data_IF_382569928032
#
_entry.id   IF_382569928032
#
_cell.length_a   1.000
_cell.length_b   1.000
_cell.length_c   1.000
_cell.angle_alpha   90.00
_cell.angle_beta   90.00
_cell.angle_gamma   90.00
#
_symmetry.space_group_name_H-M   'P 1'
#
loop_
_entity.id
_entity.type
_entity.pdbx_description
1 polymer ?
#
# COMPACT_ATOMS: atom_id res chain seq x y z
N UNK A 1 -10.95 17.71 18.10
CA UNK A 1 -10.58 16.61 17.88
C UNK A 1 -11.93 15.44 17.75
N UNK A 2 -11.18 14.35 16.81
CA UNK A 2 -12.00 13.41 16.56
C UNK A 2 -12.42 12.27 17.02
N UNK A 3 -11.85 12.66 18.45
CA UNK A 3 -12.32 11.33 19.20
C UNK A 3 -12.17 9.30 18.96
N UNK A 4 -10.97 9.71 17.92
CA UNK A 4 -11.01 8.20 17.09
C UNK A 4 -9.90 7.25 18.08
N UNK A 5 -9.73 6.23 18.47
CA UNK A 5 -9.04 5.28 19.15
C UNK A 5 -7.73 5.71 17.84
N UNK A 6 -6.77 5.37 18.90
CA UNK A 6 -5.19 5.05 18.31
C UNK A 6 -5.23 3.90 16.83
N UNK A 7 -4.67 4.40 15.94
CA UNK A 7 -4.80 3.66 14.83
C UNK A 7 -3.35 2.88 14.54
N UNK A 8 -2.92 1.66 14.32
CA UNK A 8 -1.96 1.73 13.53
C UNK A 8 -1.05 2.57 12.31
N UNK A 9 -0.01 2.61 12.81
CA UNK A 9 0.57 3.78 11.79
C UNK A 9 2.01 3.20 11.24
N UNK A 10 2.73 3.45 10.34
CA UNK A 10 4.08 2.75 10.25
C UNK A 10 4.91 4.10 10.36
N UNK A 11 6.06 3.55 11.31
CA UNK A 11 6.64 4.76 11.53
C UNK A 11 8.23 4.73 10.16
N UNK A 12 8.04 5.67 9.39
CA UNK A 12 8.89 5.90 8.39
C UNK A 12 10.74 6.27 8.74
N UNK A 13 11.07 6.91 10.19
CA UNK A 13 11.90 7.10 11.11
C UNK A 13 13.27 7.67 10.18
N UNK A 14 14.41 7.11 9.73
CA UNK A 14 15.12 7.80 8.81
C UNK A 14 14.76 7.61 6.71
N UNK A 15 13.82 6.67 7.27
CA UNK A 15 13.55 6.98 5.61
C UNK A 15 12.53 8.20 5.36
N UNK A 16 12.41 8.58 5.96
CA UNK A 16 11.33 9.86 5.84
C UNK A 16 11.83 10.98 5.34
N UNK A 17 11.20 10.70 3.78
CA UNK A 17 12.02 11.49 2.40
C UNK A 17 13.18 11.69 2.11
N UNK A 18 13.66 10.64 2.13
CA UNK A 18 14.98 10.27 1.78
C UNK A 18 14.96 9.90 0.35
N UNK A 19 15.20 10.80 -0.53
CA UNK A 19 14.33 10.12 -1.63
C UNK A 19 16.17 9.17 -2.03
N UNK A 20 15.70 7.97 -2.85
CA UNK A 20 16.40 7.18 -3.34
C UNK A 20 17.22 7.24 -4.78
N UNK A 21 18.46 6.94 -4.69
CA UNK A 21 19.28 7.42 -6.40
C UNK A 21 18.04 6.32 -7.31
N UNK A 22 17.56 5.16 -7.18
CA UNK A 22 16.91 3.60 -8.05
C UNK A 22 15.93 4.37 -8.48
N UNK A 23 15.12 5.72 -7.85
CA UNK A 23 13.99 5.82 -7.96
C UNK A 23 12.71 5.57 -7.41
N UNK A 24 12.63 4.69 -6.85
CA UNK A 24 12.11 4.35 -5.74
C UNK A 24 11.41 5.05 -4.94
N UNK A 25 10.77 4.97 -4.36
CA UNK A 25 9.91 6.62 -3.39
C UNK A 25 10.50 5.38 -1.66
N UNK A 26 10.61 6.57 -1.28
CA UNK A 26 11.05 6.39 0.06
C UNK A 26 10.14 5.45 1.06
N UNK A 27 8.79 5.94 1.00
CA UNK A 27 7.65 5.19 1.37
C UNK A 27 8.27 3.17 1.47
N UNK A 28 9.15 3.09 -0.26
CA UNK A 28 8.21 1.97 -0.33
C UNK A 28 8.71 0.29 0.20
N UNK A 29 10.14 0.51 0.65
CA UNK A 29 11.03 -0.35 1.69
C UNK A 29 10.13 -0.54 3.00
N UNK A 30 9.90 0.99 3.81
CA UNK A 30 9.25 0.88 4.85
C UNK A 30 8.02 0.06 5.06
N UNK A 31 6.92 0.16 3.68
CA UNK A 31 5.63 -0.51 3.99
C UNK A 31 6.21 -1.93 3.21
N UNK A 32 6.81 -2.51 2.92
CA UNK A 32 7.03 -3.63 2.24
C UNK A 32 7.46 -4.36 3.69
N UNK A 33 8.45 -3.82 5.04
CA UNK A 33 9.04 -4.33 5.42
C UNK A 33 7.95 -4.40 7.03
N UNK A 34 6.81 -3.08 6.36
CA UNK A 34 5.75 -3.24 8.08
C UNK A 34 4.84 -4.58 7.78
N UNK A 35 4.72 -4.55 6.26
CA UNK A 35 3.64 -5.35 5.77
C UNK A 35 4.17 -6.93 5.87
N UNK A 36 5.44 -6.86 6.72
CA UNK A 36 5.74 -8.48 6.90
C UNK A 36 5.49 -10.06 6.25
N UNK A 37 5.06 -9.73 4.52
CA UNK A 37 4.51 -10.74 4.37
C UNK A 37 2.83 -10.72 4.14
N UNK A 38 2.31 -10.28 5.21
CA UNK A 38 1.01 -9.54 5.03
C UNK A 38 0.40 -9.18 3.64
N UNK A 39 -0.30 -9.60 2.76
CA UNK A 39 -1.15 -8.88 1.60
C UNK A 39 -1.25 -7.37 2.38
N UNK A 40 -1.35 -6.15 1.31
CA UNK A 40 -1.48 -4.83 1.75
C UNK A 40 -1.52 -3.86 0.45
N UNK A 41 -2.43 -3.04 0.60
CA UNK A 41 -2.59 -2.11 -0.59
C UNK A 41 -1.94 -0.54 -0.03
N UNK A 42 -1.45 -0.28 -0.98
CA UNK A 42 -0.91 1.36 -0.81
C UNK A 42 -1.58 2.13 -1.54
N UNK A 43 -2.06 3.36 -0.91
CA UNK A 43 -3.12 4.07 -1.88
C UNK A 43 -2.76 5.64 -1.86
N UNK A 44 -2.00 6.07 -2.51
CA UNK A 44 -1.23 7.34 -2.59
C UNK A 44 -1.18 7.77 -4.40
N UNK A 45 -0.75 8.90 -4.49
CA UNK A 45 -0.45 9.92 -5.48
C UNK A 45 0.91 9.97 -5.99
N UNK A 46 1.96 9.73 -4.96
CA UNK A 46 3.58 9.60 -5.42
C UNK A 46 4.21 8.50 -6.19
N UNK A 47 3.13 7.19 -6.33
CA UNK A 47 3.86 5.96 -6.56
C UNK A 47 3.83 5.88 -8.21
N UNK A 48 5.09 5.09 -8.36
CA UNK A 48 5.58 5.11 -10.10
C UNK A 48 6.04 3.47 -9.90
N UNK A 49 6.40 3.44 -11.40
CA UNK A 49 6.31 2.33 -12.55
C UNK A 49 8.72 1.23 -11.24
N UNK A 50 9.17 2.54 -10.66
CA UNK A 50 9.91 1.85 -9.78
C UNK A 50 9.39 1.21 -8.64
N UNK A 51 8.58 1.64 -7.84
CA UNK A 51 8.09 1.16 -6.76
C UNK A 51 7.08 -0.10 -6.95
N UNK A 52 6.68 -0.68 -8.06
CA UNK A 52 5.65 -1.54 -8.55
C UNK A 52 6.97 -2.28 -8.62
N UNK A 53 7.98 -2.09 -8.98
CA UNK A 53 9.08 -2.93 -9.88
C UNK A 53 10.26 -3.52 -8.46
N UNK A 54 9.97 -2.64 -7.07
CA UNK A 54 10.75 -3.06 -5.72
C UNK A 54 9.55 -4.02 -4.96
N UNK A 55 8.22 -3.77 -4.99
CA UNK A 55 7.64 -4.39 -4.46
C UNK A 55 6.97 -5.59 -4.80
N UNK A 56 7.09 -6.17 -6.16
CA UNK A 56 7.14 -7.62 -6.37
C UNK A 56 8.32 -7.99 -6.77
N UNK A 57 9.54 -7.32 -6.91
CA UNK A 57 10.89 -8.45 -6.54
C UNK A 57 10.86 -8.31 -4.70
N UNK A 58 10.24 -7.63 -3.56
CA UNK A 58 10.67 -7.92 -2.61
C UNK A 58 9.51 -8.62 -1.67
N UNK A 59 8.38 -8.19 -1.98
CA UNK A 59 7.15 -8.96 -1.65
C UNK A 59 6.29 -9.85 -2.03
N UNK A 60 6.18 -11.13 -1.35
CA UNK A 60 5.65 -12.49 -2.30
C UNK A 60 4.23 -12.43 -2.00
N UNK A 61 3.39 -12.16 -0.56
CA UNK A 61 1.86 -11.91 -0.59
C UNK A 61 1.42 -10.62 -1.83
N UNK A 62 0.30 -10.77 -1.89
CA UNK A 62 -0.68 -10.18 -3.07
C UNK A 62 -0.49 -8.68 -2.50
N UNK A 63 -0.02 -7.81 -3.38
CA UNK A 63 0.60 -5.89 -3.13
C UNK A 63 -0.38 -5.21 -4.13
N UNK A 64 -1.43 -4.20 -3.82
CA UNK A 64 -1.88 -3.71 -4.57
C UNK A 64 -1.01 -1.98 -4.47
N UNK A 65 -0.57 -1.82 -5.30
CA UNK A 65 -0.28 -0.23 -5.40
C UNK A 65 -1.21 1.20 -6.63
N UNK A 66 -2.07 1.19 -5.30
CA UNK A 66 -3.67 2.16 -6.18
C UNK A 66 -3.01 3.53 -6.30
N UNK A 67 -2.90 3.97 -7.43
CA UNK A 67 -2.25 5.51 -7.79
C UNK A 67 -3.79 6.36 -8.02
N UNK A 68 -3.81 7.25 -7.10
CA UNK A 68 -4.72 8.46 -6.99
C UNK A 68 -4.57 9.54 -7.55
N UNK A 69 -5.66 9.94 -7.62
CA UNK A 69 -5.40 11.92 -8.46
C UNK A 69 -5.76 12.40 -7.23
N UNK A 70 -4.84 13.23 -6.20
CA UNK A 70 -4.77 13.96 -4.83
C UNK A 70 -5.86 15.03 -5.31
N UNK A 71 -5.99 15.80 -6.56
CA UNK A 71 -7.45 16.92 -7.04
C UNK A 71 -9.02 16.60 -6.53
N UNK A 72 -8.80 14.98 -6.59
CA UNK A 72 -10.17 14.70 -7.10
C UNK A 72 -10.71 13.39 -6.13
N UNK A 73 -9.44 13.30 -4.97
CA UNK A 73 -10.06 12.41 -3.72
C UNK A 73 -10.07 10.98 -4.32
N UNK A 74 -10.94 10.21 -3.42
CA UNK A 74 -10.99 8.74 -3.36
C UNK A 74 -12.48 8.67 -4.26
N UNK A 75 -12.78 7.80 -4.99
CA UNK A 75 -14.16 7.80 -5.63
C UNK A 75 -14.53 6.36 -5.94
N UNK A 76 -15.79 5.77 -6.25
CA UNK A 76 -16.60 4.77 -6.16
C UNK A 76 -15.82 3.39 -7.06
N UNK A 77 -14.40 4.51 -8.14
CA UNK A 77 -13.93 3.30 -8.85
C UNK A 77 -12.80 2.92 -7.68
N UNK A 78 -11.62 3.96 -7.14
CA UNK A 78 -10.96 3.49 -6.59
C UNK A 78 -11.48 2.34 -5.03
N UNK A 79 -12.93 2.71 -4.61
CA UNK A 79 -13.33 1.68 -3.53
C UNK A 79 -13.80 0.39 -4.28
N UNK A 80 -14.08 0.47 -5.22
CA UNK A 80 -14.34 -0.98 -6.13
C UNK A 80 -13.21 -1.62 -6.36
N UNK A 81 -12.00 -0.95 -6.78
CA UNK A 81 -10.50 -1.43 -6.97
C UNK A 81 -10.17 -2.10 -5.47
N UNK A 82 -9.93 -1.45 -4.58
CA UNK A 82 -10.13 -2.01 -3.09
C UNK A 82 -10.57 -2.93 -2.37
N UNK A 83 -11.83 -2.86 -2.90
CA UNK A 83 -12.78 -3.86 -2.48
C UNK A 83 -12.88 -5.59 -3.44
N UNK A 84 -12.21 -5.42 -4.85
CA UNK A 84 -11.69 -6.33 -5.15
C UNK A 84 -10.72 -6.99 -5.34
N UNK A 85 -9.98 -5.97 -4.84
CA UNK A 85 -8.41 -6.69 -3.89
C UNK A 85 -8.55 -7.43 -2.74
N UNK A 86 -9.34 -7.06 -1.62
CA UNK A 86 -9.84 -7.79 -0.40
C UNK A 86 -10.45 -8.73 -0.84
N UNK A 87 -11.56 -8.91 -1.68
CA UNK A 87 -12.03 -10.08 -2.15
C UNK A 87 -10.58 -11.12 -2.93
N UNK A 88 -9.96 -10.96 -3.43
CA UNK A 88 -8.65 -12.06 -3.88
C UNK A 88 -8.34 -12.65 -2.57
N UNK A 89 -7.80 -12.11 -1.67
CA UNK A 89 -6.89 -12.15 -0.59
C UNK A 89 -7.70 -12.98 0.68
N UNK A 90 -8.76 -13.02 0.34
CA UNK A 90 -9.40 -13.23 1.59
C UNK A 90 -9.35 -14.96 0.86
N UNK A 91 -9.31 -16.17 2.11
CA UNK A 91 -9.41 -17.56 1.75
C UNK A 91 -10.56 -17.58 1.31
N UNK A 92 -10.40 -18.42 -0.09
CA UNK A 92 -12.07 -19.26 -0.81
C UNK A 92 -12.17 -19.68 0.79
N UNK A 93 -13.52 -19.59 1.53
CA UNK A 93 -14.24 -20.18 2.45
C UNK A 93 -14.68 -21.18 2.13
N UNK A 94 -13.99 -22.33 2.47
CA UNK A 94 -14.00 -23.43 2.26
C UNK A 94 -15.39 -23.84 3.40
N UNK A 95 -16.82 -23.89 2.93
CA UNK A 95 -17.79 -24.26 4.01
C UNK A 95 -17.65 -25.60 4.52
N UNK A 96 -17.94 -25.77 5.43
CA UNK A 96 -17.21 -26.88 6.27
C UNK A 96 -17.17 -28.33 6.22
#
# INVERSE_FOLDING_TARGET
MLGLPELPFVDFGNALLNERPDGVHWKSEPLVEYANGRPFAWVDDEQGDADQAHVAAGHRAPALLHHVNLRNGLRNGDFATLAAFAASIEPSSGTP
#
